data_IF_961543441395
#
_entry.id   IF_961543441395
#
_cell.length_a   1.000
_cell.length_b   1.000
_cell.length_c   1.000
_cell.angle_alpha   90.00
_cell.angle_beta   90.00
_cell.angle_gamma   90.00
#
_symmetry.space_group_name_H-M   'P 1'
#
loop_
_entity.id
_entity.type
_entity.pdbx_description
1 polymer ?
#
# COMPACT_ATOMS: atom_id res chain seq x y z
N UNK A 1 -21.43 -11.07 2.76
CA UNK A 1 -21.09 -10.05 2.28
C UNK A 1 -19.17 -10.37 2.48
N UNK A 2 -18.61 -9.88 1.40
CA UNK A 2 -16.96 -9.97 1.71
C UNK A 2 -16.82 -8.55 3.11
N UNK A 3 -15.10 -9.15 3.14
CA UNK A 3 -15.05 -7.91 4.27
C UNK A 3 -13.58 -7.84 3.72
N UNK A 4 -13.07 -6.18 3.93
CA UNK A 4 -11.64 -5.56 3.35
C UNK A 4 -11.47 -5.06 4.66
N UNK A 5 -10.28 -4.94 5.12
CA UNK A 5 -9.19 -3.98 6.22
C UNK A 5 -8.39 -3.18 4.70
N UNK A 6 -8.86 -2.07 4.85
CA UNK A 6 -7.69 -1.01 4.47
C UNK A 6 -6.92 -0.12 5.42
N UNK A 7 -5.09 -0.22 5.12
CA UNK A 7 -4.51 0.52 6.49
C UNK A 7 -4.20 2.09 5.63
N UNK A 8 -3.79 2.85 6.22
CA UNK A 8 -3.71 3.85 5.29
C UNK A 8 -5.19 5.12 4.52
N UNK A 9 -6.29 4.60 5.28
CA UNK A 9 -7.42 4.81 4.45
C UNK A 9 -7.70 6.39 4.66
N UNK A 10 -7.33 7.13 5.37
CA UNK A 10 -7.76 8.97 5.75
C UNK A 10 -7.33 9.52 4.47
N UNK A 11 -6.74 9.41 3.86
CA UNK A 11 -6.29 10.32 2.58
C UNK A 11 -6.22 9.54 1.29
N UNK A 12 -5.53 10.40 0.32
CA UNK A 12 -4.99 9.65 -1.16
C UNK A 12 -5.89 8.61 -1.86
N UNK A 13 -4.70 7.78 -2.02
CA UNK A 13 -5.13 6.43 -2.73
C UNK A 13 -5.80 5.53 -1.98
N UNK A 14 -5.67 5.40 -0.57
CA UNK A 14 -6.00 4.71 0.38
C UNK A 14 -7.90 5.14 0.62
N UNK A 15 -8.28 6.10 0.72
CA UNK A 15 -9.56 6.73 0.58
C UNK A 15 -10.19 6.12 -0.40
N UNK A 16 -9.60 6.45 -1.30
CA UNK A 16 -10.47 6.12 -2.50
C UNK A 16 -10.15 4.50 -3.09
N UNK A 17 -9.48 3.56 -2.83
CA UNK A 17 -9.74 1.88 -2.67
C UNK A 17 -10.67 2.08 -1.45
N UNK A 18 -10.78 2.29 -0.27
CA UNK A 18 -11.67 2.05 0.73
C UNK A 18 -12.39 2.58 0.38
N UNK A 19 -13.22 3.39 -0.62
CA UNK A 19 -14.58 4.43 -0.85
C UNK A 19 -14.84 2.93 -2.28
N UNK A 20 -14.19 2.66 -3.21
CA UNK A 20 -14.17 2.23 -4.22
C UNK A 20 -14.89 0.29 -3.66
N UNK A 21 -14.11 0.04 -2.63
CA UNK A 21 -14.42 -1.41 -2.16
C UNK A 21 -16.15 -1.41 -1.32
N UNK A 22 -16.38 -0.14 -0.45
CA UNK A 22 -17.53 -0.04 -0.59
C UNK A 22 -18.58 0.08 -1.40
N UNK A 23 -18.44 0.95 -2.39
CA UNK A 23 -19.25 1.10 -3.70
C UNK A 23 -19.73 -0.63 -4.02
N UNK A 24 -18.57 -1.34 -4.03
CA UNK A 24 -18.28 -2.43 -4.75
C UNK A 24 -18.97 -3.58 -3.72
N UNK A 25 -19.66 -3.53 -2.16
CA UNK A 25 -20.83 -4.16 -1.53
C UNK A 25 -19.56 -4.58 -0.94
N UNK A 26 -18.51 -4.34 -0.50
CA UNK A 26 -18.16 -5.15 0.39
C UNK A 26 -17.99 -4.14 2.13
N UNK A 27 -17.99 -4.49 2.99
CA UNK A 27 -18.05 -4.43 4.50
C UNK A 27 -16.22 -3.93 4.67
N UNK A 28 -16.14 -2.90 5.15
CA UNK A 28 -14.69 -2.43 4.86
C UNK A 28 -14.26 -1.28 6.68
N UNK A 29 -13.16 -2.19 6.85
CA UNK A 29 -12.89 -1.97 8.00
C UNK A 29 -11.61 -0.84 7.46
N UNK A 30 -11.68 0.80 7.94
CA UNK A 30 -10.70 1.83 7.65
C UNK A 30 -9.96 2.16 8.70
N UNK A 31 -8.45 1.82 8.63
CA UNK A 31 -7.69 2.07 9.39
C UNK A 31 -6.74 3.70 8.82
N UNK A 32 -6.26 4.57 10.15
CA UNK A 32 -5.27 5.37 9.54
C UNK A 32 -4.54 5.80 11.45
N UNK A 33 -3.78 6.91 11.32
CA UNK A 33 -3.94 7.42 12.49
C UNK A 33 -4.72 8.64 13.11
N UNK A 34 -5.24 9.54 12.00
CA UNK A 34 -5.88 10.48 12.10
C UNK A 34 -7.72 9.70 12.19
N UNK A 35 -8.18 9.97 13.22
CA UNK A 35 -9.18 9.60 13.57
C UNK A 35 -10.76 10.62 12.79
N UNK A 36 -10.86 11.58 13.28
CA UNK A 36 -11.59 12.78 12.37
C UNK A 36 -11.23 12.29 10.92
N UNK A 37 -10.41 12.02 10.28
CA UNK A 37 -10.35 11.66 8.79
C UNK A 37 -11.26 10.33 8.33
N UNK A 38 -10.98 9.67 9.22
CA UNK A 38 -11.96 8.03 9.05
C UNK A 38 -13.51 8.50 9.28
N UNK A 39 -13.72 9.03 10.18
CA UNK A 39 -15.06 9.50 10.98
C UNK A 39 -15.79 10.19 9.98
N UNK A 40 -15.08 11.09 8.97
CA UNK A 40 -15.34 12.04 7.68
C UNK A 40 -15.72 10.81 6.76
N UNK A 41 -15.12 9.90 6.78
CA UNK A 41 -15.31 9.10 4.93
C UNK A 41 -15.97 7.75 5.56
N UNK A 42 -16.59 7.08 6.92
CA UNK A 42 -16.68 6.64 7.27
C UNK A 42 -18.86 7.15 7.08
N UNK A 43 -18.76 8.31 7.49
CA UNK A 43 -20.01 9.33 7.11
C UNK A 43 -20.63 9.48 5.85
N UNK A 44 -19.71 9.55 4.80
CA UNK A 44 -20.27 9.47 3.68
C UNK A 44 -20.79 8.17 3.17
N UNK A 45 -20.79 6.82 3.71
CA UNK A 45 -20.72 6.16 3.83
C UNK A 45 -21.75 5.29 4.62
N UNK A 46 -22.69 5.99 5.80
CA UNK A 46 -23.55 5.75 6.18
C UNK A 46 -24.49 4.99 5.76
N UNK A 47 -24.79 3.83 6.06
CA UNK A 47 -25.47 2.58 6.29
C UNK A 47 -24.28 1.23 5.39
N UNK A 48 -23.67 1.35 5.17
CA UNK A 48 -22.54 0.68 4.49
C UNK A 48 -22.35 -0.23 5.46
N UNK A 49 -22.12 -0.14 6.68
CA UNK A 49 -21.93 -0.74 7.96
C UNK A 49 -19.79 -0.45 7.82
N UNK A 50 -19.41 0.57 7.47
CA UNK A 50 -18.24 0.96 7.62
C UNK A 50 -17.39 0.79 9.46
N UNK A 51 -16.85 0.01 9.58
CA UNK A 51 -15.68 0.14 10.63
C UNK A 51 -14.83 0.83 10.94
N UNK A 52 -14.32 1.61 12.13
CA UNK A 52 -13.00 2.73 12.15
C UNK A 52 -11.73 2.34 12.91
N UNK A 53 -10.86 1.85 12.65
CA UNK A 53 -10.21 2.32 14.08
C UNK A 53 -8.90 3.11 13.57
N UNK A 54 -8.14 3.97 14.59
CA UNK A 54 -7.44 4.85 14.48
C UNK A 54 -6.40 4.25 14.81
N UNK A 55 -5.20 3.89 14.01
CA UNK A 55 -3.70 3.07 13.92
C UNK A 55 -2.54 3.51 13.85
N UNK A 56 -1.58 3.62 15.13
CA UNK A 56 -0.19 3.89 14.14
C UNK A 56 0.72 2.52 13.82
N UNK A 57 0.53 1.92 12.94
CA UNK A 57 1.36 0.98 12.47
C UNK A 57 2.56 0.54 12.89
N UNK A 58 3.77 1.90 13.17
CA UNK A 58 5.05 1.56 13.59
C UNK A 58 4.98 1.41 15.46
N UNK A 59 3.86 1.52 15.89
CA UNK A 59 3.79 0.77 17.53
C UNK A 59 3.18 -0.76 17.24
N UNK A 60 3.74 -1.22 18.87
CA UNK A 60 3.41 -2.92 19.35
C UNK A 60 1.82 -2.89 18.91
N UNK A 61 1.26 -1.87 20.32
CA UNK A 61 -0.44 -1.98 20.33
C UNK A 61 -0.87 -2.04 19.05
N UNK A 62 -0.46 -1.81 17.83
CA UNK A 62 -1.13 -2.00 16.41
C UNK A 62 -1.89 -2.97 16.45
N UNK A 63 -1.35 -4.42 16.51
CA UNK A 63 -1.43 -5.60 15.99
C UNK A 63 -2.81 -5.92 17.01
N UNK A 64 -2.54 -5.80 18.14
CA UNK A 64 -4.24 -5.87 18.85
C UNK A 64 -5.46 -5.02 18.86
N UNK A 65 -4.64 -4.08 18.07
CA UNK A 65 -6.02 -3.10 17.72
C UNK A 65 -7.18 -3.30 16.17
N UNK A 66 -5.99 -3.92 15.19
CA UNK A 66 -6.11 -4.54 14.31
C UNK A 66 -6.38 -5.76 14.12
N UNK A 67 -6.72 -6.33 15.50
CA UNK A 67 -7.28 -8.07 15.75
C UNK A 67 -8.94 -7.40 15.88
N UNK A 68 -8.97 -6.46 16.59
CA UNK A 68 -10.75 -5.70 17.82
C UNK A 68 -10.82 -5.67 16.21
N UNK A 69 -10.44 -4.51 15.18
CA UNK A 69 -11.09 -3.79 14.35
C UNK A 69 -11.53 -5.41 13.47
N UNK A 70 -10.79 -6.79 13.32
CA UNK A 70 -11.16 -7.58 11.87
C UNK A 70 -12.35 -8.56 12.81
N UNK A 71 -12.27 -8.54 14.33
CA UNK A 71 -13.23 -9.19 15.43
C UNK A 71 -14.60 -8.00 14.98
N UNK A 72 -14.69 -7.07 14.86
CA UNK A 72 -15.98 -6.21 14.89
C UNK A 72 -16.17 -6.18 13.46
N UNK A 73 -15.53 -6.42 12.63
CA UNK A 73 -16.26 -6.72 10.90
C UNK A 73 -16.72 -8.49 11.04
N UNK A 74 -16.41 -9.46 11.91
CA UNK A 74 -16.67 -10.24 11.60
C UNK A 74 -15.48 -11.41 10.92
N UNK A 75 -14.37 -10.94 10.68
CA UNK A 75 -13.20 -11.47 10.12
C UNK A 75 -12.67 -10.66 8.74
N UNK A 76 -11.98 -11.36 7.79
CA UNK A 76 -11.33 -10.39 6.60
C UNK A 76 -11.19 -11.47 5.66
N UNK A 77 -11.88 -11.10 4.35
CA UNK A 77 -11.20 -11.63 3.25
C UNK A 77 -10.14 -11.00 2.29
N UNK A 78 -10.05 -9.50 2.68
CA UNK A 78 -9.09 -8.97 1.68
C UNK A 78 -8.55 -7.62 2.70
N UNK A 79 -7.00 -7.81 2.83
CA UNK A 79 -6.33 -6.41 3.46
C UNK A 79 -5.68 -6.13 2.48
N UNK A 80 -5.70 -4.78 3.07
CA UNK A 80 -5.25 -3.73 1.78
C UNK A 80 -3.92 -3.25 2.83
N UNK A 81 -2.67 -2.76 2.09
CA UNK A 81 -1.78 -1.87 3.31
C UNK A 81 -1.51 -0.74 1.85
N UNK A 82 -2.04 0.78 2.47
CA UNK A 82 -1.71 1.71 1.26
C UNK A 82 -0.70 2.95 2.24
N UNK A 83 -0.61 2.45 3.91
CA UNK A 83 0.15 3.46 4.54
C UNK A 83 1.86 3.26 3.83
N UNK A 84 2.09 4.61 3.80
CA UNK A 84 3.30 5.01 3.65
C UNK A 84 3.65 6.33 3.56
N UNK A 85 4.95 6.95 3.61
CA UNK A 85 5.90 8.30 3.33
C UNK A 85 6.50 8.55 2.58
N UNK A 86 6.67 9.41 1.63
CA UNK A 86 7.93 9.42 0.70
C UNK A 86 8.21 11.30 0.59
N UNK A 87 9.31 11.29 1.25
CA UNK A 87 10.08 12.51 1.23
C UNK A 87 10.91 12.67 -0.04
N UNK A 88 10.96 13.57 -0.63
CA UNK A 88 12.57 14.19 -1.18
C UNK A 88 13.57 14.45 0.12
N UNK A 89 14.90 13.45 -0.32
CA UNK A 89 15.38 14.19 1.10
C UNK A 89 17.17 14.29 0.31
N UNK A 90 17.32 15.34 -0.49
CA UNK A 90 18.64 15.45 -1.15
C UNK A 90 19.72 15.97 0.11
N UNK A 91 19.47 16.48 1.01
CA UNK A 91 20.56 16.45 2.21
C UNK A 91 21.21 15.37 3.04
N UNK A 92 20.18 14.44 2.95
CA UNK A 92 20.40 13.25 3.75
C UNK A 92 20.10 13.06 4.95
N UNK A 93 19.15 14.26 5.58
CA UNK A 93 18.70 13.99 6.77
C UNK A 93 18.08 12.74 7.42
N UNK A 94 19.20 13.02 8.82
CA UNK A 94 18.72 11.44 9.34
C UNK A 94 17.29 11.00 9.70
N UNK A 95 16.45 11.73 10.38
CA UNK A 95 15.30 12.44 10.84
C UNK A 95 14.05 11.74 9.73
N UNK A 96 14.22 12.21 8.64
CA UNK A 96 13.46 12.13 7.31
C UNK A 96 14.14 10.61 7.21
N UNK A 97 14.77 10.12 6.83
CA UNK A 97 15.08 8.91 6.02
C UNK A 97 15.02 7.87 7.73
N UNK A 98 15.18 7.72 8.45
CA UNK A 98 14.68 6.78 9.43
C UNK A 98 13.21 7.16 10.03
N UNK A 99 12.62 7.81 9.90
CA UNK A 99 11.12 8.10 9.88
C UNK A 99 10.33 7.56 8.71
N UNK A 100 11.01 7.46 7.78
CA UNK A 100 10.27 6.74 6.05
C UNK A 100 10.90 5.32 6.62
N UNK A 101 12.13 4.89 6.62
CA UNK A 101 12.16 3.67 7.49
C UNK A 101 11.02 3.03 8.28
N UNK A 102 10.60 3.18 9.72
CA UNK A 102 9.51 2.71 10.59
C UNK A 102 8.98 2.69 10.07
N UNK A 103 8.30 3.51 9.10
CA UNK A 103 6.56 3.55 8.88
C UNK A 103 6.90 2.54 7.47
N UNK A 104 7.55 2.61 6.52
CA UNK A 104 7.44 1.75 4.86
C UNK A 104 8.80 0.28 5.37
N UNK A 105 9.34 0.40 6.42
CA UNK A 105 9.58 -0.90 6.31
C UNK A 105 9.16 -1.40 7.81
N UNK A 106 9.22 -1.45 8.78
CA UNK A 106 8.76 -1.69 10.52
C UNK A 106 7.14 -1.80 10.31
N UNK A 107 6.43 -0.48 10.13
CA UNK A 107 5.10 -0.56 10.49
C UNK A 107 4.62 -1.61 8.85
N UNK A 108 5.11 -1.40 7.83
CA UNK A 108 4.70 -2.60 6.77
C UNK A 108 4.44 -3.75 6.97
N UNK A 109 6.28 -4.08 7.69
CA UNK A 109 6.39 -5.32 8.13
C UNK A 109 5.63 -6.34 9.03
N UNK A 110 5.32 -5.36 10.30
CA UNK A 110 4.39 -5.76 11.17
C UNK A 110 2.86 -6.36 10.53
N UNK A 111 2.32 -5.43 9.72
CA UNK A 111 0.74 -5.24 9.10
C UNK A 111 0.62 -6.52 8.26
N UNK A 112 1.66 -6.45 7.70
CA UNK A 112 1.52 -7.58 5.95
C UNK A 112 1.45 -8.91 6.79
N UNK A 113 2.82 -9.10 8.21
CA UNK A 113 3.28 -10.46 8.67
C UNK A 113 2.18 -11.17 9.64
N UNK A 114 1.38 -9.95 10.39
CA UNK A 114 -0.17 -9.96 10.64
C UNK A 114 -1.03 -10.55 10.12
N UNK A 115 -1.67 -9.77 8.88
CA UNK A 115 -2.56 -10.23 7.80
C UNK A 115 -2.22 -11.68 6.86
N UNK A 116 -0.82 -11.88 6.97
CA UNK A 116 -0.46 -13.50 6.31
C UNK A 116 -1.13 -14.44 7.66
N UNK A 117 -0.42 -14.24 8.25
CA UNK A 117 -0.32 -14.95 9.77
C UNK A 117 -1.88 -15.15 10.14
N UNK A 118 -2.81 -14.42 10.36
CA UNK A 118 -4.36 -14.19 10.31
C UNK A 118 -4.99 -15.19 9.01
N UNK A 119 -4.33 -14.71 8.10
CA UNK A 119 -4.95 -16.03 6.59
C UNK A 119 -4.93 -17.19 7.15
N UNK A 120 -3.94 -17.69 7.61
CA UNK A 120 -3.14 -19.16 7.52
C UNK A 120 -3.71 -19.50 8.68
N UNK A 121 -4.09 -19.12 9.85
CA UNK A 121 -4.60 -19.60 10.78
C UNK A 121 -6.47 -19.42 10.65
N UNK A 122 -7.11 -19.12 9.90
CA UNK A 122 -8.35 -18.59 9.68
C UNK A 122 -9.37 -19.07 8.52
N UNK A 123 -8.56 -19.29 7.71
CA UNK A 123 -9.04 -20.02 6.20
C UNK A 123 -9.63 -21.01 6.39
N UNK A 124 -10.47 -21.58 5.89
CA UNK A 124 -10.86 -23.01 5.66
C UNK A 124 -10.42 -23.60 4.74
N UNK A 125 -10.44 -25.06 4.28
CA UNK A 125 -10.20 -25.57 3.03
C UNK A 125 -10.97 -24.98 2.10
N UNK A 126 -10.66 -24.54 0.66
CA UNK A 126 -11.32 -23.96 -0.46
C UNK A 126 -11.62 -22.77 0.07
N UNK A 127 -11.11 -22.07 0.90
CA UNK A 127 -11.44 -20.52 1.39
C UNK A 127 -9.99 -20.17 0.66
N UNK A 128 -10.00 -18.75 0.10
CA UNK A 128 -9.18 -17.86 -0.37
C UNK A 128 -9.12 -16.61 0.21
N UNK A 129 -8.01 -16.10 0.58
CA UNK A 129 -7.83 -14.77 1.04
C UNK A 129 -6.74 -13.53 0.12
N UNK A 130 -6.90 -12.38 0.77
CA UNK A 130 -6.03 -11.94 -0.58
C UNK A 130 -5.38 -10.40 0.37
N UNK A 131 -4.33 -10.58 -0.16
CA UNK A 131 -3.17 -9.17 0.54
C UNK A 131 -2.43 -8.58 -0.42
N UNK A 132 -3.37 -7.43 -0.44
CA UNK A 132 -2.72 -5.88 -1.40
C UNK A 132 -1.91 -5.00 -0.99
N UNK A 133 -1.30 -4.46 -1.56
CA UNK A 133 -0.24 -3.20 -1.08
C UNK A 133 -0.05 -2.38 -2.07
N UNK A 134 0.15 -0.70 -1.85
CA UNK A 134 0.34 0.49 -2.92
C UNK A 134 2.18 0.15 -1.99
N UNK A 135 2.83 0.15 -3.11
CA UNK A 135 3.98 -0.12 -2.83
C UNK A 135 4.48 1.21 -4.21
N UNK A 136 5.41 1.35 -5.23
CA UNK A 136 5.40 1.97 -6.28
C UNK A 136 6.53 1.92 -7.18
N UNK A 137 6.30 2.50 -8.50
CA UNK A 137 7.23 2.80 -9.44
C UNK A 137 9.09 3.52 -9.06
N UNK A 138 8.85 3.92 -7.78
CA UNK A 138 10.27 4.08 -6.75
C UNK A 138 10.91 3.06 -6.71
N UNK A 139 10.32 2.26 -6.52
CA UNK A 139 10.95 0.46 -5.82
C UNK A 139 11.74 -0.29 -7.04
N UNK A 140 11.88 0.32 -8.43
CA UNK A 140 12.58 -0.13 -9.63
C UNK A 140 13.81 0.12 -9.62
N UNK A 141 14.63 1.12 -9.47
CA UNK A 141 15.92 1.79 -9.06
C UNK A 141 16.04 2.41 -7.86
N UNK A 142 17.09 2.99 -7.56
CA UNK A 142 17.80 3.81 -6.17
C UNK A 142 17.54 5.00 -6.81
N UNK A 143 16.73 5.86 -5.89
CA UNK A 143 16.27 7.22 -6.37
C UNK A 143 17.43 8.23 -5.69
N UNK A 144 18.32 8.90 -5.82
CA UNK A 144 19.36 9.98 -5.44
C UNK A 144 18.64 10.64 -4.41
N UNK A 145 17.23 11.43 -5.09
CA UNK A 145 16.45 12.22 -4.96
C UNK A 145 15.80 11.68 -3.24
N UNK A 146 15.51 10.60 -3.42
CA UNK A 146 14.52 10.17 -2.17
C UNK A 146 15.17 8.69 -1.55
N UNK A 147 16.41 8.60 -1.24
CA UNK A 147 17.11 7.14 -0.50
C UNK A 147 16.69 6.13 -0.31
N UNK A 148 15.88 7.03 1.19
CA UNK A 148 15.11 5.78 1.88
C UNK A 148 13.96 5.35 1.41
N UNK A 149 13.47 6.47 0.71
CA UNK A 149 11.42 5.87 -0.19
C UNK A 149 11.49 5.13 -1.35
N UNK A 150 12.71 5.32 -1.81
CA UNK A 150 13.23 4.17 -3.21
C UNK A 150 13.20 2.63 -2.74
N UNK A 151 14.26 2.82 -1.58
CA UNK A 151 14.83 1.34 -1.05
C UNK A 151 13.71 0.72 -0.49
N UNK A 152 12.75 1.82 0.80
CA UNK A 152 11.65 1.03 1.07
C UNK A 152 10.74 0.45 0.35
N UNK A 153 10.43 1.19 -0.97
CA UNK A 153 9.70 0.81 -2.13
C UNK A 153 9.87 -0.88 -2.16
N UNK A 154 11.28 -0.66 -3.23
CA UNK A 154 11.64 -2.02 -3.14
C UNK A 154 11.92 -3.17 -2.45
N UNK A 155 12.07 -2.83 -1.12
CA UNK A 155 12.21 -3.71 0.09
C UNK A 155 10.41 -4.13 0.38
N UNK A 156 9.53 -3.50 0.29
CA UNK A 156 7.72 -3.94 -0.35
C UNK A 156 7.94 -5.03 -0.66
N UNK A 157 8.28 -4.24 -2.13
CA UNK A 157 8.02 -5.59 -3.12
C UNK A 157 8.55 -6.66 -3.22
N UNK A 158 10.11 -6.79 -2.80
CA UNK A 158 10.59 -7.67 -2.65
C UNK A 158 9.75 -9.11 -1.01
N UNK A 159 9.43 -8.13 -0.36
CA UNK A 159 9.21 -8.68 0.97
C UNK A 159 7.47 -9.53 0.26
N UNK A 160 6.56 -8.74 -0.23
CA UNK A 160 5.47 -9.19 -1.05
C UNK A 160 5.76 -10.95 -1.64
N UNK A 161 6.82 -10.70 -2.67
CA UNK A 161 7.14 -11.74 -3.41
C UNK A 161 7.68 -12.83 -2.51
N UNK A 162 8.65 -12.48 -0.96
CA UNK A 162 8.70 -13.64 -0.28
C UNK A 162 7.53 -14.16 0.52
N UNK A 163 6.46 -13.30 0.83
CA UNK A 163 5.57 -13.91 1.11
C UNK A 163 4.30 -14.62 0.69
N UNK A 164 4.48 -14.26 -1.26
CA UNK A 164 3.51 -15.09 -2.15
C UNK A 164 4.76 -16.44 -2.34
N UNK A 165 5.66 -16.69 -2.01
CA UNK A 165 6.71 -18.32 -1.76
C UNK A 165 6.25 -18.61 -0.69
N UNK A 166 6.15 -17.94 0.70
CA UNK A 166 6.27 -18.30 1.72
C UNK A 166 4.44 -19.04 1.65
N UNK A 167 3.54 -18.45 1.51
CA UNK A 167 2.56 -19.11 1.17
C UNK A 167 2.05 -20.40 0.47
N UNK A 168 2.94 -20.32 -0.58
CA UNK A 168 2.81 -21.78 -1.24
C UNK A 168 3.76 -22.73 -0.54
N UNK A 169 4.81 -22.42 0.04
CA UNK A 169 5.41 -23.15 1.04
C UNK A 169 4.33 -24.10 2.07
N UNK A 170 4.08 -23.24 2.50
CA UNK A 170 3.24 -23.66 3.87
C UNK A 170 1.41 -24.08 3.42
N UNK A 171 1.31 -23.57 1.88
CA UNK A 171 -0.03 -24.70 1.56
C UNK A 171 -1.41 -23.41 1.63
N UNK A 172 -0.98 -22.52 1.87
CA UNK A 172 -1.52 -21.18 2.99
C UNK A 172 -2.43 -20.65 1.41
N UNK A 173 -4.06 -20.50 1.20
CA UNK A 173 -4.39 -19.74 -0.09
C UNK A 173 -4.65 -18.28 -0.32
N UNK A 174 -3.68 -17.81 -0.21
CA UNK A 174 -3.56 -16.12 -0.21
C UNK A 174 -3.22 -16.00 -1.49
N UNK A 175 -3.40 -15.13 -2.21
CA UNK A 175 -3.45 -14.14 -3.79
C UNK A 175 -2.99 -12.60 -3.18
N UNK A 176 -1.37 -12.31 -3.33
CA UNK A 176 -1.11 -10.98 -3.55
C UNK A 176 -1.35 -10.41 -4.79
N UNK A 177 -1.57 -8.73 -4.10
CA UNK A 177 -1.42 -7.84 -5.17
C UNK A 177 -0.39 -6.88 -4.99
N UNK A 178 0.20 -6.49 -5.74
CA UNK A 178 1.43 -5.52 -5.95
C UNK A 178 1.32 -4.54 -6.29
N UNK A 179 0.03 -3.43 -6.15
CA UNK A 179 -0.40 -1.55 -7.04
C UNK A 179 0.77 -0.80 -6.91
N UNK A 180 1.42 -0.81 -8.07
CA UNK A 180 2.88 0.10 -8.18
C UNK A 180 2.14 1.41 -9.05
N UNK A 181 1.90 2.74 -8.56
CA UNK A 181 1.47 3.72 -8.86
C UNK A 181 2.58 4.31 -9.68
N UNK A 182 2.87 5.56 -10.25
CA UNK A 182 3.44 6.52 -10.29
C UNK A 182 3.86 7.75 -9.97
N UNK A 183 3.56 9.15 -10.29
CA UNK A 183 3.33 10.70 -9.34
C UNK A 183 2.03 10.42 -9.29
N UNK A 184 1.36 10.47 -8.21
CA UNK A 184 0.03 10.57 -7.67
C UNK A 184 -0.35 11.85 -6.83
N UNK A 185 -1.52 12.78 -7.44
CA UNK A 185 -1.36 14.53 -6.87
C UNK A 185 -1.95 13.96 -4.68
N UNK A 186 -1.47 13.12 -4.19
CA UNK A 186 -1.09 13.43 -2.81
C UNK A 186 -0.73 14.30 -1.66
N UNK A 187 -1.11 14.39 -0.59
CA UNK A 187 -0.50 14.86 0.66
C UNK A 187 1.15 14.00 0.54
N UNK A 188 1.70 13.28 0.01
CA UNK A 188 3.22 12.60 0.21
C UNK A 188 3.81 13.58 -1.17
N UNK A 189 3.28 14.52 -2.20
CA UNK A 189 3.87 14.85 -3.24
C UNK A 189 4.18 16.18 -2.58
N UNK A 190 5.23 17.35 -2.97
CA UNK A 190 5.36 18.37 -2.00
C UNK A 190 4.43 18.92 -3.22
N UNK A 191 3.82 20.06 -3.20
CA UNK A 191 2.80 20.98 -3.99
C UNK A 191 3.45 21.69 -4.98
N UNK A 192 4.48 22.23 -4.47
CA UNK A 192 5.66 23.38 -5.05
C UNK A 192 6.58 22.68 -5.75
N UNK A 193 6.77 21.44 -6.23
CA UNK A 193 7.30 20.88 -7.31
C UNK A 193 6.62 20.46 -8.64
N UNK A 194 7.24 20.24 -9.50
CA UNK A 194 6.34 19.68 -10.71
C UNK A 194 6.69 18.23 -10.50
N UNK A 195 5.88 17.30 -10.83
CA UNK A 195 6.62 16.27 -11.31
C UNK A 195 5.78 15.61 -12.67
N UNK A 196 6.69 14.94 -13.53
CA UNK A 196 6.43 14.20 -14.63
C UNK A 196 4.84 13.72 -14.74
N UNK A 197 4.15 13.36 -15.87
CA UNK A 197 3.20 12.36 -15.68
C UNK A 197 2.22 12.31 -14.36
N UNK A 198 1.92 13.51 -13.95
CA UNK A 198 1.25 13.63 -12.68
C UNK A 198 -0.31 12.83 -12.57
N UNK A 199 -0.89 11.82 -11.88
CA UNK A 199 -1.89 11.36 -12.11
C UNK A 199 -3.13 12.00 -11.09
N UNK A 200 -4.41 12.33 -10.99
CA UNK A 200 -5.17 12.07 -9.73
C UNK A 200 -5.83 10.80 -9.27
N UNK A 201 -5.66 11.37 -7.89
CA UNK A 201 -6.20 9.77 -7.16
C UNK A 201 -7.34 9.54 -7.22
N UNK A 202 -8.32 9.46 -7.82
CA UNK A 202 -9.68 9.23 -8.31
C UNK A 202 -9.68 7.85 -8.84
N UNK A 203 -8.96 8.31 -10.34
CA UNK A 203 -8.42 6.91 -11.63
C UNK A 203 -7.20 6.29 -11.01
N UNK A 204 -6.45 6.70 -10.12
CA UNK A 204 -5.84 5.50 -9.48
C UNK A 204 -6.43 4.57 -8.59
N UNK A 205 -7.31 5.04 -7.92
CA UNK A 205 -8.16 4.23 -7.28
C UNK A 205 -9.23 3.56 -7.43
N UNK A 206 -9.70 3.80 -8.69
CA UNK A 206 -10.15 2.59 -8.82
C UNK A 206 -9.24 1.63 -10.06
N UNK A 207 -7.69 2.08 -10.58
CA UNK A 207 -7.41 1.14 -11.35
C UNK A 207 -7.10 0.32 -10.41
N UNK A 208 -6.71 0.89 -8.94
CA UNK A 208 -6.17 -0.23 -7.96
C UNK A 208 -6.95 -1.33 -6.99
N UNK A 209 -8.45 -0.43 -6.90
CA UNK A 209 -9.71 -1.72 -7.09
C UNK A 209 -9.93 -2.67 -8.34
N UNK A 210 -10.18 -2.14 -9.26
CA UNK A 210 -10.21 -3.17 -10.27
C UNK A 210 -8.79 -4.28 -10.34
N UNK A 211 -7.58 -3.55 -10.12
CA UNK A 211 -6.52 -5.05 -10.18
C UNK A 211 -6.81 -6.08 -8.67
N UNK A 212 -7.29 -5.16 -7.41
CA UNK A 212 -7.85 -5.99 -6.42
C UNK A 212 -8.80 -7.21 -6.64
N UNK A 213 -10.02 -6.53 -7.29
CA UNK A 213 -11.03 -7.66 -7.52
C UNK A 213 -10.89 -8.24 -8.51
N UNK A 214 -9.94 -8.47 -9.42
CA UNK A 214 -9.36 -8.75 -10.13
C UNK A 214 -8.05 -9.92 -9.89
N UNK A 215 -7.55 -9.77 -8.53
CA UNK A 215 -6.64 -10.38 -8.17
C UNK A 215 -5.16 -10.75 -8.79
N UNK A 216 -5.32 -9.33 -9.76
CA UNK A 216 -3.63 -9.06 -10.33
C UNK A 216 -2.84 -9.43 -9.48
N UNK A 217 -1.82 -10.04 -9.71
CA UNK A 217 -0.23 -9.95 -9.17
C UNK A 217 0.42 -8.95 -9.08
N UNK A 218 0.68 -8.30 -9.91
CA UNK A 218 1.38 -7.02 -10.34
C UNK A 218 0.76 -6.30 -11.33
N UNK A 219 0.12 -5.02 -10.80
CA UNK A 219 0.17 -3.97 -11.51
C UNK A 219 0.62 -2.60 -11.38
N UNK A 220 1.12 -1.92 -12.39
CA UNK A 220 1.62 -0.43 -12.36
C UNK A 220 0.87 0.47 -12.85
N UNK A 221 0.47 1.40 -12.56
CA UNK A 221 -0.58 1.99 -12.75
C UNK A 221 0.19 3.37 -12.83
N UNK A 222 0.06 4.39 -14.32
CA UNK A 222 -0.63 3.98 -15.54
C UNK A 222 0.16 3.11 -16.70
N UNK A 223 0.13 2.92 -18.05
CA UNK A 223 0.60 2.57 -19.30
C UNK A 223 1.82 3.20 -19.22
N UNK A 224 2.47 4.23 -19.63
CA UNK A 224 3.05 5.38 -19.50
C UNK A 224 4.38 5.00 -18.57
N UNK A 225 4.14 4.33 -17.43
CA UNK A 225 4.80 4.06 -16.28
C UNK A 225 5.20 2.54 -16.27
N UNK A 226 4.47 1.86 -16.80
CA UNK A 226 4.62 0.27 -17.27
C UNK A 226 5.76 0.51 -18.02
N UNK A 227 5.64 1.18 -19.49
CA UNK A 227 6.84 1.31 -20.34
C UNK A 227 8.19 1.98 -19.23
N UNK A 228 8.01 3.05 -18.77
CA UNK A 228 8.77 3.41 -18.54
C UNK A 228 9.96 2.43 -17.04
N UNK A 229 8.95 1.86 -16.56
CA UNK A 229 10.10 1.06 -15.40
C UNK A 229 10.61 -0.13 -16.13
N UNK A 230 9.56 -0.48 -17.13
CA UNK A 230 10.36 -1.66 -18.16
C UNK A 230 11.77 -1.07 -18.54
N UNK A 231 11.79 0.02 -19.37
CA UNK A 231 13.32 0.63 -19.60
C UNK A 231 14.14 0.97 -18.91
N UNK A 232 13.49 1.71 -17.34
CA UNK A 232 14.57 1.79 -16.16
C UNK A 232 15.07 0.02 -15.58
N UNK A 233 14.49 -0.58 -15.48
CA UNK A 233 15.16 -2.25 -15.46
C UNK A 233 15.97 -2.90 -16.40
N UNK A 234 16.25 -2.08 -17.37
CA UNK A 234 16.94 -2.54 -18.34
C UNK A 234 18.70 -1.67 -18.64
N UNK A 235 18.18 -0.69 -17.64
CA UNK A 235 19.56 0.53 -17.59
C UNK A 235 20.70 -0.15 -16.91
N UNK A 236 21.72 -0.06 -16.84
CA UNK A 236 23.11 -1.01 -16.18
C UNK A 236 22.56 -0.34 -14.88
N UNK A 237 23.65 -0.55 -13.69
CA UNK A 237 23.49 -0.19 -12.55
C UNK A 237 24.73 1.41 -13.03
N UNK A 238 25.86 0.92 -13.46
CA UNK A 238 26.93 2.19 -13.32
C UNK A 238 26.48 2.71 -14.28
N UNK A 239 25.75 3.07 -15.44
CA UNK A 239 24.66 4.00 -16.33
C UNK A 239 23.78 4.85 -15.34
N UNK A 240 22.99 3.78 -14.57
CA UNK A 240 22.20 4.81 -13.78
C UNK A 240 22.54 5.76 -12.88
N UNK A 241 23.40 5.48 -12.03
CA UNK A 241 24.11 6.12 -11.38
C UNK A 241 24.66 7.46 -11.20
N UNK A 242 24.92 7.30 -13.06
CA UNK A 242 25.51 8.71 -13.50
C UNK A 242 24.58 9.66 -13.93
N UNK A 243 23.12 8.79 -14.38
CA UNK A 243 22.21 9.62 -14.97
C UNK A 243 21.26 11.17 -13.54
N UNK A 244 21.89 11.47 -13.23
CA UNK A 244 21.70 12.45 -11.45
C UNK A 244 20.57 13.60 -12.49
N UNK A 245 20.32 13.32 -13.39
CA UNK A 245 19.49 14.58 -13.72
C UNK A 245 18.15 14.26 -14.22
N UNK A 246 17.89 12.87 -13.97
CA UNK A 246 16.49 12.09 -14.68
C UNK A 246 15.84 11.83 -13.37
N UNK A 247 16.38 11.92 -12.06
CA UNK A 247 15.58 12.11 -10.69
C UNK A 247 15.18 13.19 -10.23
N UNK A 248 15.36 14.49 -10.52
CA UNK A 248 15.00 15.08 -10.55
C UNK A 248 13.79 15.95 -10.29
#
# INVERSE_FOLDING_TARGET
MKKAVVIGASSGIGREIASGLIRNGWKVGIVARREELLRSLAAEFSGYGVEIQAIDITEEKSVELLDSLIFRLGGMDLFVNVSGRGNQNKALDPVIEIRTAELNVTGFVRMMGYAFNWFANNLRPGERGQIAAVTSIAGTKGMGTAPAYSATKRMQTTYIDALSQLARMRQVNIDFTDIRPGFVRTDILDSNKKYPMIMDKVPVGESAVNAILRRRRVVVIDWKFRILTFLWSLVPQCIWERMSKITN
#
